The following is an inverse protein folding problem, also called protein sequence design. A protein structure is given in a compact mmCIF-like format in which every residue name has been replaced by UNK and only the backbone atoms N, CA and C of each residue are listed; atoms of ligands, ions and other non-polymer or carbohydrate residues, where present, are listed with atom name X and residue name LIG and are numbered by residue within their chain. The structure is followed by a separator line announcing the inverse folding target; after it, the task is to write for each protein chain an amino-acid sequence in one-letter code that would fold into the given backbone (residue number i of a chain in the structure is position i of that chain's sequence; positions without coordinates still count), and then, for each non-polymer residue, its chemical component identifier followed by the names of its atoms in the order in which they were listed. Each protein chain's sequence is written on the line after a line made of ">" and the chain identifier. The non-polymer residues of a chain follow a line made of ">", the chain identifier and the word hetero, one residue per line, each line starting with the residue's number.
data_IF_853185067744
#
_entry.id   IF_853185067744
#
_cell.length_a   1.000
_cell.length_b   1.000
_cell.length_c   1.000
_cell.angle_alpha   90.00
_cell.angle_beta   90.00
_cell.angle_gamma   90.00
#
_symmetry.space_group_name_H-M   'P 1'
#
loop_
_entity.id
_entity.type
_entity.pdbx_description
1 polymer ?
#
# COMPACT_ATOMS: atom_id res chain seq x y z
N UNK A 1 -18.84 19.63 -71.04
CA UNK A 1 -18.77 18.02 -71.47
C UNK A 1 -17.17 17.26 -70.68
N UNK A 2 -16.94 16.75 -69.45
CA UNK A 2 -17.83 15.72 -69.63
C UNK A 2 -16.37 14.75 -69.95
N UNK A 3 -15.40 14.48 -68.98
CA UNK A 3 -15.32 12.68 -68.33
C UNK A 3 -13.92 12.45 -69.58
N UNK A 4 -12.72 11.75 -68.91
CA UNK A 4 -13.52 10.54 -67.35
C UNK A 4 -11.57 10.65 -67.04
N UNK A 5 -12.02 9.45 -65.72
CA UNK A 5 -10.84 8.82 -64.67
C UNK A 5 -10.13 7.75 -65.22
N UNK A 6 -8.73 7.01 -64.78
CA UNK A 6 -9.29 6.60 -63.82
C UNK A 6 -8.19 5.90 -62.93
N UNK A 7 -8.23 6.25 -61.55
CA UNK A 7 -7.46 5.00 -60.24
C UNK A 7 -6.25 5.33 -59.86
N UNK A 8 -5.72 6.02 -58.80
CA UNK A 8 -5.13 5.14 -57.60
C UNK A 8 -5.42 4.96 -56.41
N UNK A 9 -5.71 4.56 -55.44
CA UNK A 9 -5.94 5.26 -53.73
C UNK A 9 -4.09 4.81 -53.13
N UNK A 10 -3.64 5.70 -52.15
CA UNK A 10 -3.28 5.09 -51.29
C UNK A 10 -2.89 6.41 -50.10
N UNK A 11 -2.75 6.73 -49.36
CA UNK A 11 -2.76 6.33 -47.83
C UNK A 11 -3.01 7.23 -46.61
N UNK A 12 -3.86 6.83 -45.93
CA UNK A 12 -4.54 7.35 -44.39
C UNK A 12 -3.03 7.40 -43.90
N UNK A 13 -2.90 8.33 -42.52
CA UNK A 13 -2.16 8.20 -41.23
C UNK A 13 -0.79 8.13 -41.38
N UNK A 14 -0.45 9.76 -40.59
CA UNK A 14 0.97 9.29 -39.35
C UNK A 14 0.06 10.28 -38.27
N UNK A 15 -0.22 9.59 -37.51
CA UNK A 15 -0.24 9.99 -35.92
C UNK A 15 0.98 10.72 -35.82
N UNK A 16 0.88 12.36 -35.34
CA UNK A 16 1.60 12.93 -34.13
C UNK A 16 1.30 12.45 -33.14
N UNK A 17 1.73 11.31 -32.62
CA UNK A 17 2.17 11.08 -30.96
C UNK A 17 2.42 12.60 -30.24
N UNK A 18 2.02 13.25 -29.38
CA UNK A 18 2.29 14.06 -28.77
C UNK A 18 3.82 13.92 -28.22
N UNK A 19 4.56 14.61 -28.17
CA UNK A 19 5.69 14.34 -27.34
C UNK A 19 6.18 14.33 -25.56
N UNK A 20 6.35 13.25 -25.02
CA UNK A 20 6.18 13.89 -23.65
C UNK A 20 7.15 14.77 -22.85
N UNK A 21 6.15 15.72 -22.39
CA UNK A 21 5.81 17.13 -21.98
C UNK A 21 6.95 16.54 -20.73
N UNK A 22 8.06 17.36 -21.07
CA UNK A 22 9.64 17.63 -19.54
C UNK A 22 8.70 17.31 -18.11
N UNK A 23 9.23 16.25 -17.68
CA UNK A 23 8.55 16.45 -16.25
C UNK A 23 8.85 17.73 -15.83
N UNK A 24 8.39 18.43 -15.16
CA UNK A 24 8.48 19.80 -13.94
C UNK A 24 9.60 18.94 -13.07
N UNK A 25 10.24 19.72 -12.47
CA UNK A 25 11.52 19.41 -11.36
C UNK A 25 10.11 19.26 -9.99
N UNK A 26 10.76 18.73 -9.14
CA UNK A 26 9.37 18.31 -7.84
C UNK A 26 7.91 17.28 -8.15
N UNK A 27 8.03 16.30 -9.20
CA UNK A 27 6.81 16.00 -10.03
C UNK A 27 6.81 14.67 -9.01
N UNK A 28 6.20 14.75 -7.86
CA UNK A 28 6.54 12.84 -7.85
C UNK A 28 4.95 12.39 -7.98
N UNK A 29 5.37 10.89 -9.09
CA UNK A 29 3.91 10.22 -9.40
C UNK A 29 3.37 9.57 -7.84
N UNK A 30 2.41 9.96 -7.23
CA UNK A 30 1.48 8.93 -6.62
C UNK A 30 0.80 7.99 -7.39
N UNK A 31 1.05 6.54 -7.16
CA UNK A 31 -0.23 5.55 -7.85
C UNK A 31 -1.17 5.34 -6.72
N UNK A 32 -2.57 5.85 -6.59
CA UNK A 32 -3.62 5.58 -6.54
C UNK A 32 -4.19 4.26 -7.48
N UNK A 33 -4.09 3.36 -6.35
CA UNK A 33 -4.40 2.34 -7.85
C UNK A 33 -4.00 1.87 -9.00
N UNK A 34 -5.36 2.33 -9.45
CA UNK A 34 -5.36 2.17 -11.04
C UNK A 34 -4.96 3.18 -11.82
N UNK A 35 -4.63 4.69 -11.29
CA UNK A 35 -4.17 6.01 -11.26
C UNK A 35 -2.84 6.41 -11.00
N UNK A 36 -1.98 7.23 -11.91
CA UNK A 36 -1.23 7.97 -12.03
C UNK A 36 -1.31 9.06 -10.99
N UNK A 37 -1.38 9.83 -10.00
CA UNK A 37 -1.23 11.18 -9.75
C UNK A 37 -0.35 11.87 -9.62
N UNK A 38 0.30 12.88 -10.36
CA UNK A 38 1.56 13.82 -10.38
C UNK A 38 0.82 14.95 -9.65
N UNK A 39 1.45 14.57 -8.52
CA UNK A 39 1.85 16.01 -7.47
C UNK A 39 2.76 16.67 -7.85
N UNK A 40 2.27 18.19 -7.98
CA UNK A 40 3.44 18.90 -7.78
C UNK A 40 3.96 19.84 -7.14
N UNK A 41 5.09 20.44 -6.59
CA UNK A 41 5.57 21.28 -5.60
C UNK A 41 5.52 20.77 -4.06
N UNK A 42 5.62 19.58 -3.75
CA UNK A 42 5.22 19.44 -1.81
C UNK A 42 6.86 19.52 -1.47
N UNK A 43 7.05 20.40 -0.59
CA UNK A 43 8.21 20.61 0.57
C UNK A 43 8.53 19.08 1.03
N UNK A 44 9.88 18.43 0.81
CA UNK A 44 10.52 17.10 1.48
C UNK A 44 10.85 17.70 2.68
N UNK A 45 10.66 17.73 3.47
CA UNK A 45 11.72 18.20 4.94
C UNK A 45 13.18 16.86 4.89
N UNK A 46 13.98 17.13 4.64
CA UNK A 46 15.21 15.97 4.70
C UNK A 46 14.90 14.85 5.27
N UNK A 47 15.06 15.51 6.41
CA UNK A 47 15.02 14.34 7.67
C UNK A 47 13.97 13.78 8.16
N UNK A 48 12.45 14.35 7.93
CA UNK A 48 11.47 12.95 7.81
C UNK A 48 11.35 12.19 6.69
N UNK A 49 11.66 12.32 5.55
CA UNK A 49 12.41 11.87 4.26
C UNK A 49 12.98 10.53 4.54
N UNK A 50 14.16 10.91 5.84
CA UNK A 50 15.53 9.96 6.05
C UNK A 50 15.16 8.90 6.64
N UNK A 51 13.82 9.31 7.83
CA UNK A 51 13.93 8.12 8.95
C UNK A 51 12.40 7.31 7.96
N UNK A 52 11.42 7.75 7.15
CA UNK A 52 10.00 7.49 6.82
C UNK A 52 10.97 6.21 5.53
N UNK A 53 12.29 6.79 5.10
CA UNK A 53 12.85 5.67 4.07
C UNK A 53 13.04 4.93 4.59
N UNK A 54 13.98 5.00 5.87
CA UNK A 54 14.35 3.73 6.64
C UNK A 54 13.49 2.33 7.49
N UNK A 55 12.30 3.14 7.30
CA UNK A 55 11.39 2.46 7.83
C UNK A 55 10.57 1.66 6.40
N UNK A 56 10.79 2.10 4.97
CA UNK A 56 9.85 1.42 3.41
C UNK A 56 10.57 0.89 3.20
N UNK A 57 12.04 1.24 3.31
CA UNK A 57 12.85 0.19 2.22
C UNK A 57 12.99 -1.39 2.39
N UNK A 58 13.10 -2.10 1.14
CA UNK A 58 13.37 -3.73 1.41
C UNK A 58 14.04 -4.13 2.65
N UNK A 59 14.38 -4.87 3.29
CA UNK A 59 15.45 -5.67 4.20
C UNK A 59 17.16 -5.51 3.84
N UNK A 60 17.10 -5.91 2.54
CA UNK A 60 18.41 -5.78 1.77
C UNK A 60 19.17 -4.78 2.02
N UNK A 61 18.09 -3.55 0.73
CA UNK A 61 18.71 -2.47 1.05
C UNK A 61 18.67 -2.16 2.52
N UNK A 62 18.37 -1.99 3.10
CA UNK A 62 18.58 -1.60 4.74
C UNK A 62 19.84 -1.62 5.06
N UNK A 63 20.12 -3.12 4.89
CA UNK A 63 21.41 -3.68 5.73
C UNK A 63 22.35 -3.11 5.06
N UNK A 64 22.09 -3.07 3.84
CA UNK A 64 23.48 -2.68 2.64
C UNK A 64 23.63 -1.12 3.07
N UNK A 65 22.31 -0.53 3.41
CA UNK A 65 22.63 1.38 3.44
C UNK A 65 23.81 1.46 4.46
N UNK A 66 23.25 0.53 5.75
CA UNK A 66 24.13 0.12 6.94
C UNK A 66 25.33 0.07 6.98
N UNK A 67 25.90 -0.84 6.12
CA UNK A 67 27.33 -1.56 5.76
C UNK A 67 27.97 -0.01 5.31
N UNK A 68 26.86 0.58 4.51
CA UNK A 68 27.95 1.74 3.68
C UNK A 68 28.10 2.68 4.53
N UNK A 69 26.81 2.90 5.58
CA UNK A 69 26.93 4.46 6.60
C UNK A 69 28.24 3.55 7.40
N UNK A 70 28.52 2.48 7.74
CA UNK A 70 29.97 1.49 8.77
C UNK A 70 31.00 2.22 7.88
N UNK A 71 31.11 1.78 6.66
CA UNK A 71 32.37 1.73 6.05
C UNK A 71 32.09 3.10 5.54
N UNK A 72 31.87 4.16 5.46
CA UNK A 72 31.84 5.27 5.12
C UNK A 72 32.56 6.31 7.11
N UNK A 73 31.71 6.01 8.00
CA UNK A 73 32.24 6.53 9.21
C UNK A 73 33.61 6.01 9.48
N UNK A 74 34.59 4.77 9.43
CA UNK A 74 35.46 4.02 9.36
C UNK A 74 36.62 5.33 8.66
N UNK A 75 35.92 5.35 7.40
CA UNK A 75 37.06 6.15 6.38
C UNK A 75 36.66 7.19 6.87
N UNK A 76 36.01 8.16 7.12
CA UNK A 76 36.47 9.38 7.73
C UNK A 76 37.21 9.20 8.93
N UNK A 77 36.94 8.08 10.14
CA UNK A 77 37.88 8.18 11.27
C UNK A 77 39.50 7.84 11.17
N UNK A 78 39.76 6.84 10.29
CA UNK A 78 40.68 6.59 9.53
C UNK A 78 41.53 8.06 8.82
N UNK A 79 40.77 8.83 7.95
CA UNK A 79 41.41 10.01 8.08
C UNK A 79 41.83 10.50 8.75
N UNK A 80 40.49 11.02 9.77
CA UNK A 80 41.36 11.81 11.06
C UNK A 80 42.19 11.27 11.80
N UNK A 81 42.66 10.09 12.21
CA UNK A 81 43.84 9.27 12.76
C UNK A 81 44.95 9.90 11.51
N UNK A 82 45.07 9.60 10.53
CA UNK A 82 45.84 9.74 9.47
C UNK A 82 46.64 11.00 9.78
N UNK A 83 45.74 12.45 10.17
CA UNK A 83 46.67 13.68 10.72
C UNK A 83 47.49 13.68 11.65
N UNK A 84 47.07 13.08 12.48
CA UNK A 84 48.19 12.81 14.09
C UNK A 84 49.73 12.15 13.68
N UNK A 85 50.64 12.30 14.15
CA UNK A 85 52.28 12.25 14.27
C UNK A 85 52.68 10.70 15.00
N UNK A 86 52.39 9.24 14.29
CA UNK A 86 52.27 8.09 14.74
C UNK A 86 51.30 8.01 15.97
N UNK A 87 50.10 8.25 15.65
CA UNK A 87 48.71 8.29 16.49
C UNK A 87 48.53 6.87 16.90
N UNK A 88 48.54 5.78 16.28
CA UNK A 88 48.19 4.34 16.57
C UNK A 88 49.58 3.46 17.03
N UNK A 89 49.19 2.32 17.96
CA UNK A 89 50.65 1.57 18.46
C UNK A 89 50.13 0.08 17.64
N UNK A 90 51.50 -0.41 17.12
CA UNK A 90 51.46 -1.50 16.43
C UNK A 90 50.22 -1.63 14.89
N UNK A 91 50.14 -0.40 14.50
CA UNK A 91 49.40 0.00 13.38
C UNK A 91 49.88 -0.63 12.10
N UNK A 92 48.49 -1.62 11.46
CA UNK A 92 49.25 -2.69 10.79
C UNK A 92 47.84 -2.92 9.59
N UNK A 93 48.06 -2.95 8.40
CA UNK A 93 49.74 -2.58 7.79
C UNK A 93 49.62 -0.65 8.03
N UNK A 94 50.70 -0.44 7.41
CA UNK A 94 51.11 0.57 7.78
C UNK A 94 50.61 2.27 6.66
N UNK A 95 50.03 3.05 7.40
CA UNK A 95 49.17 3.98 7.00
C UNK A 95 47.21 3.70 6.68
N UNK A 96 46.99 4.25 5.37
CA UNK A 96 45.48 4.30 5.71
C UNK A 96 44.59 3.05 6.19
N UNK A 97 45.32 1.86 5.59
CA UNK A 97 44.64 0.50 5.50
C UNK A 97 44.49 0.09 7.43
N UNK A 98 45.49 0.27 7.81
CA UNK A 98 46.01 0.14 9.92
C UNK A 98 44.78 1.06 10.59
N UNK A 99 44.79 2.57 9.83
CA UNK A 99 44.12 3.19 10.28
C UNK A 99 42.69 3.14 10.47
N UNK A 100 42.66 2.59 9.20
CA UNK A 100 40.83 2.20 8.50
C UNK A 100 40.71 0.60 9.43
N UNK A 101 41.60 -0.52 9.85
CA UNK A 101 41.26 -1.44 10.61
C UNK A 101 41.09 -1.09 12.17
N UNK A 102 41.93 -0.10 12.53
CA UNK A 102 42.24 0.46 14.28
C UNK A 102 40.43 1.32 14.22
N UNK A 103 39.68 1.82 13.54
CA UNK A 103 38.74 2.77 13.05
C UNK A 103 37.51 1.02 13.29
N UNK A 104 37.74 0.16 12.35
CA UNK A 104 36.91 -0.49 12.95
C UNK A 104 37.06 -1.25 14.15
N UNK A 105 38.07 -1.80 14.34
CA UNK A 105 37.40 -2.15 16.01
C UNK A 105 36.94 -1.47 17.35
N UNK A 106 37.55 0.39 17.03
CA UNK A 106 37.20 0.78 17.44
C UNK A 106 35.41 1.57 17.84
N UNK A 107 35.10 1.89 16.23
CA UNK A 107 33.86 2.15 16.32
C UNK A 107 32.83 0.87 16.44
N UNK A 108 33.15 -0.13 16.24
CA UNK A 108 32.31 -1.44 16.60
C UNK A 108 32.29 -1.98 17.82
N UNK A 109 33.06 -1.12 18.56
CA UNK A 109 33.59 -1.78 20.31
C UNK A 109 33.89 -2.93 20.63
N UNK A 110 35.11 -3.55 19.30
CA UNK A 110 35.53 -4.99 19.48
C UNK A 110 36.77 -4.39 20.54
N UNK A 111 37.73 -3.46 20.08
CA UNK A 111 38.73 -3.46 20.70
C UNK A 111 39.97 -4.51 20.76
N UNK A 112 40.76 -5.05 19.96
CA UNK A 112 41.50 -5.96 19.91
C UNK A 112 42.46 -6.06 20.58
N UNK A 113 42.73 -4.74 20.88
CA UNK A 113 44.03 -4.15 21.84
C UNK A 113 45.46 -4.29 21.58
N UNK A 114 45.67 -4.80 20.27
CA UNK A 114 47.03 -4.90 19.66
C UNK A 114 47.30 -3.48 19.21
N UNK A 115 46.48 -3.15 18.37
CA UNK A 115 45.93 -1.68 17.99
C UNK A 115 45.55 -0.88 19.10
N UNK A 116 45.95 0.45 19.61
CA UNK A 116 45.89 1.39 20.78
C UNK A 116 46.02 2.87 20.28
N UNK A 117 45.38 4.03 20.92
CA UNK A 117 45.92 5.16 20.53
C UNK A 117 46.87 5.48 21.57
N UNK A 118 48.47 6.44 20.68
CA UNK A 118 49.50 6.36 21.25
C UNK A 118 49.66 7.83 21.90
N UNK A 119 49.20 8.46 21.09
CA UNK A 119 49.05 10.04 21.41
C UNK A 119 47.59 10.85 22.58
N UNK A 120 47.67 11.69 23.11
CA UNK A 120 46.61 12.59 22.98
C UNK A 120 45.55 12.99 22.19
N UNK A 121 46.32 13.44 21.34
CA UNK A 121 45.36 13.66 19.70
C UNK A 121 44.46 12.50 19.45
N UNK A 122 45.39 11.18 19.51
CA UNK A 122 44.24 10.03 19.12
C UNK A 122 43.00 9.31 19.78
N UNK A 123 43.85 9.77 21.58
CA UNK A 123 42.88 10.07 22.82
C UNK A 123 41.64 10.44 22.67
N UNK A 124 41.83 11.73 22.00
CA UNK A 124 40.55 12.58 21.64
C UNK A 124 39.65 11.70 20.53
N UNK A 125 40.26 11.50 19.24
CA UNK A 125 39.61 10.93 18.09
C UNK A 125 38.86 9.63 18.46
N UNK A 126 39.74 8.69 19.39
CA UNK A 126 39.26 7.10 19.97
C UNK A 126 37.74 7.35 20.85
N UNK A 127 38.14 8.69 21.23
CA UNK A 127 36.66 9.17 22.35
C UNK A 127 35.47 9.42 21.76
N UNK A 128 35.59 10.30 20.60
CA UNK A 128 34.32 11.08 19.87
C UNK A 128 34.23 9.11 19.28
N UNK A 129 35.27 8.69 18.35
CA UNK A 129 34.38 7.53 17.67
C UNK A 129 33.63 6.50 18.24
N UNK A 130 34.18 6.52 19.72
CA UNK A 130 33.58 5.41 20.64
C UNK A 130 31.73 5.83 20.82
N UNK A 131 31.83 7.37 21.01
CA UNK A 131 30.33 7.68 21.28
C UNK A 131 29.78 7.85 20.16
N UNK A 132 29.93 7.99 18.64
CA UNK A 132 29.51 8.05 18.04
C UNK A 132 29.36 6.49 17.13
N UNK A 133 29.98 5.35 17.97
CA UNK A 133 30.17 4.03 17.34
C UNK A 133 28.80 3.49 18.27
N UNK A 134 28.43 3.52 19.35
CA UNK A 134 27.73 3.16 20.64
C UNK A 134 26.47 4.12 20.17
N UNK A 135 26.44 5.01 19.89
CA UNK A 135 25.31 6.09 19.56
C UNK A 135 24.86 5.10 17.97
N UNK A 136 26.01 4.75 17.37
CA UNK A 136 25.11 4.42 15.94
C UNK A 136 24.41 2.83 16.10
N UNK A 137 25.18 2.44 16.91
CA UNK A 137 24.70 1.06 17.64
C UNK A 137 23.28 0.59 18.21
N UNK A 138 22.82 1.92 18.57
CA UNK A 138 21.40 2.33 19.74
C UNK A 138 20.63 3.04 18.33
N UNK A 139 20.97 3.93 17.78
CA UNK A 139 19.73 3.76 16.15
C UNK A 139 19.65 2.96 15.28
N UNK A 140 20.50 2.01 15.32
CA UNK A 140 20.64 1.37 14.04
C UNK A 140 19.31 -0.07 14.74
N UNK A 141 19.74 -0.26 15.55
CA UNK A 141 18.77 -1.30 16.82
C UNK A 141 17.38 -0.99 17.15
N UNK A 142 17.19 0.23 17.23
CA UNK A 142 16.19 0.44 17.76
C UNK A 142 15.42 1.26 16.14
N UNK A 143 15.99 1.60 15.20
CA UNK A 143 15.30 1.57 13.62
C UNK A 143 15.19 0.01 13.42
N UNK A 144 15.48 -0.77 13.44
CA UNK A 144 15.34 -2.75 13.31
C UNK A 144 14.48 -2.67 14.16
N UNK A 145 13.88 -2.50 15.34
CA UNK A 145 12.81 -2.87 16.05
C UNK A 145 11.94 -2.20 15.66
N UNK A 146 12.03 -0.98 15.09
CA UNK A 146 10.80 -0.25 14.83
C UNK A 146 10.26 -0.47 13.75
N UNK A 147 11.12 -1.45 12.48
CA UNK A 147 11.06 -1.89 11.38
C UNK A 147 9.91 -3.35 11.51
N UNK A 148 10.54 -3.94 12.61
CA UNK A 148 9.82 -5.69 13.06
C UNK A 148 8.71 -4.56 13.56
N UNK A 149 7.84 -3.97 14.22
CA UNK A 149 7.35 -3.81 15.45
C UNK A 149 6.04 -3.19 13.85
N UNK A 150 6.00 -3.18 12.73
CA UNK A 150 5.12 -2.50 11.77
C UNK A 150 4.04 -3.44 11.63
N UNK A 151 3.10 -3.78 11.71
CA UNK A 151 2.01 -4.34 10.99
C UNK A 151 2.02 -4.56 10.01
N UNK A 152 1.85 -5.61 9.14
CA UNK A 152 1.85 -5.70 7.66
C UNK A 152 0.49 -5.99 7.40
N UNK A 153 -0.78 -5.40 7.80
CA UNK A 153 -2.03 -6.61 7.34
C UNK A 153 -1.66 -7.04 5.98
N UNK A 154 -2.33 -8.58 5.79
CA UNK A 154 -2.66 -9.41 4.77
C UNK A 154 -3.77 -9.36 4.64
N UNK A 155 -4.60 -8.69 4.54
CA UNK A 155 -5.99 -8.81 4.11
C UNK A 155 -6.38 -8.97 2.03
N UNK A 156 -7.44 -9.96 2.27
CA UNK A 156 -7.32 -10.27 1.28
C UNK A 156 -8.78 -9.77 0.66
N UNK A 157 -8.85 -9.32 -0.53
CA UNK A 157 -10.14 -8.49 -0.72
C UNK A 157 -10.76 -9.26 -2.65
N UNK A 158 -12.11 -9.54 -2.57
CA UNK A 158 -12.40 -9.88 -3.49
C UNK A 158 -11.97 -9.29 -4.77
N UNK A 159 -11.83 -9.57 -6.04
CA UNK A 159 -11.55 -9.07 -7.23
C UNK A 159 -12.83 -8.23 -8.01
N UNK A 160 -13.88 -8.71 -7.51
CA UNK A 160 -15.17 -8.52 -7.92
C UNK A 160 -15.97 -7.69 -6.69
N UNK A 161 -16.65 -6.49 -6.69
CA UNK A 161 -18.08 -6.20 -6.08
C UNK A 161 -19.02 -6.83 -6.83
N UNK A 162 -20.02 -7.56 -5.98
CA UNK A 162 -20.96 -7.99 -7.06
C UNK A 162 -22.80 -7.41 -6.45
N UNK A 163 -23.67 -7.34 -7.05
CA UNK A 163 -24.98 -6.78 -6.64
C UNK A 163 -25.77 -7.76 -6.74
N UNK A 164 -26.39 -7.83 -6.65
CA UNK A 164 -27.53 -8.69 -6.20
C UNK A 164 -28.55 -8.68 -5.42
N UNK A 165 -29.91 -9.00 -5.59
CA UNK A 165 -31.29 -9.09 -5.15
C UNK A 165 -30.76 -10.37 -3.69
N UNK A 166 -31.12 -9.72 -2.32
CA UNK A 166 -30.91 -10.84 -1.18
C UNK A 166 -32.16 -9.88 -0.33
N UNK A 167 -32.84 -11.11 0.43
CA UNK A 167 -34.03 -10.93 0.82
C UNK A 167 -35.04 -10.07 -0.20
N UNK A 168 -35.50 -10.10 -0.97
CA UNK A 168 -36.20 -9.15 -2.14
C UNK A 168 -35.61 -7.69 -2.51
N UNK A 169 -34.17 -7.76 -1.60
CA UNK A 169 -34.05 -6.14 -1.97
C UNK A 169 -32.37 -6.08 -2.37
N UNK A 170 -32.29 -5.11 -3.80
CA UNK A 170 -30.71 -5.06 -4.26
C UNK A 170 -29.81 -4.50 -3.28
N UNK A 171 -28.89 -5.49 -3.30
CA UNK A 171 -27.79 -5.27 -2.32
C UNK A 171 -26.61 -5.65 -3.00
N UNK A 172 -25.85 -4.68 -2.23
CA UNK A 172 -23.89 -4.69 -2.76
C UNK A 172 -23.33 -5.47 -1.73
N UNK A 173 -22.71 -6.41 -2.35
CA UNK A 173 -22.10 -7.27 -1.74
C UNK A 173 -20.51 -6.94 -1.71
N UNK A 174 -19.50 -6.82 -0.96
CA UNK A 174 -17.91 -6.78 -0.66
C UNK A 174 -17.80 -8.01 -0.24
N UNK A 175 -16.50 -8.47 -0.38
CA UNK A 175 -15.74 -9.20 0.29
C UNK A 175 -14.24 -9.22 0.76
N UNK A 176 -13.81 -9.57 1.97
CA UNK A 176 -12.79 -9.29 2.63
C UNK A 176 -12.51 -10.52 3.02
N UNK A 177 -11.01 -11.06 3.45
CA UNK A 177 -10.75 -12.04 4.33
C UNK A 177 -9.23 -11.31 4.55
N UNK A 178 -9.25 -11.87 6.12
CA UNK A 178 -8.02 -12.19 6.80
C UNK A 178 -6.90 -13.41 6.19
N UNK A 179 -6.03 -13.08 5.55
CA UNK A 179 -4.98 -14.24 4.96
C UNK A 179 -3.97 -14.06 6.00
N UNK A 180 -3.97 -13.98 6.92
CA UNK A 180 -2.87 -14.20 8.15
C UNK A 180 -3.73 -14.96 9.31
N UNK A 181 -3.74 -16.09 9.97
CA UNK A 181 -4.13 -17.17 10.69
C UNK A 181 -4.16 -16.30 12.20
N UNK A 182 -3.58 -14.93 12.02
CA UNK A 182 -4.01 -14.48 13.63
C UNK A 182 -5.60 -13.68 13.43
N UNK A 183 -5.70 -13.35 14.86
CA UNK A 183 -7.07 -11.90 14.77
C UNK A 183 -7.04 -10.60 14.84
N UNK A 184 -7.63 -10.05 14.31
CA UNK A 184 -8.30 -8.72 14.09
C UNK A 184 -9.68 -8.41 14.97
N UNK A 185 -8.86 -7.86 16.21
CA UNK A 185 -9.79 -7.65 17.02
C UNK A 185 -10.65 -6.44 17.08
N UNK A 186 -12.12 -5.98 17.13
CA UNK A 186 -12.77 -5.08 16.47
C UNK A 186 -12.73 -4.17 15.21
N UNK A 187 -12.43 -5.30 14.53
CA UNK A 187 -12.65 -4.39 12.97
C UNK A 187 -13.93 -3.92 12.87
N UNK A 188 -13.51 -3.14 12.11
CA UNK A 188 -14.28 -1.85 11.40
C UNK A 188 -13.99 -1.46 10.16
N UNK A 189 -15.19 -1.58 8.98
CA UNK A 189 -15.25 -1.52 7.52
C UNK A 189 -16.07 0.00 7.24
N UNK A 190 -15.26 0.85 6.35
CA UNK A 190 -16.10 2.26 5.81
C UNK A 190 -16.16 1.90 4.34
N UNK A 191 -17.82 1.86 3.78
CA UNK A 191 -17.37 1.55 2.69
C UNK A 191 -18.04 2.85 2.13
N UNK A 192 -17.69 3.17 0.67
CA UNK A 192 -17.38 4.57 0.22
C UNK A 192 -17.96 4.69 -1.39
N UNK A 193 -18.56 5.82 -2.08
CA UNK A 193 -18.49 5.57 -3.27
C UNK A 193 -17.89 6.92 -3.48
N UNK A 194 -17.03 6.92 -4.81
CA UNK A 194 -16.25 8.24 -5.29
C UNK A 194 -17.09 7.94 -6.45
N UNK A 195 -17.73 9.54 -6.91
CA UNK A 195 -17.90 9.99 -8.60
C UNK A 195 -17.78 11.23 -8.62
N UNK A 196 -17.58 11.17 -10.11
CA UNK A 196 -16.91 12.61 -10.47
C UNK A 196 -19.03 13.10 -10.75
N UNK A 197 -18.94 14.39 -10.63
CA UNK A 197 -20.35 14.87 -10.74
C UNK A 197 -19.89 16.51 -10.98
N UNK A 198 -21.05 17.21 -11.90
CA UNK A 198 -20.63 18.60 -12.14
C UNK A 198 -21.88 19.59 -11.67
N UNK A 199 -21.12 20.36 -10.80
CA UNK A 199 -22.28 20.98 -10.15
C UNK A 199 -23.41 22.22 -11.07
N UNK A 200 -23.48 22.67 -10.78
CA UNK A 200 -24.82 23.21 -11.30
C UNK A 200 -24.20 24.77 -11.56
N UNK A 201 -23.35 25.11 -11.00
CA UNK A 201 -22.08 26.15 -11.39
C UNK A 201 -21.03 26.27 -12.28
N UNK A 202 -20.97 25.01 -12.87
CA UNK A 202 -20.47 24.19 -13.40
C UNK A 202 -18.86 23.84 -13.34
N UNK A 203 -18.69 23.70 -12.15
CA UNK A 203 -17.18 22.81 -11.83
C UNK A 203 -17.67 21.07 -11.60
N UNK A 204 -16.49 20.75 -12.51
CA UNK A 204 -16.40 19.48 -12.10
C UNK A 204 -15.54 18.81 -11.13
N UNK A 205 -16.36 18.39 -10.30
CA UNK A 205 -15.60 17.48 -8.69
C UNK A 205 -15.42 16.27 -8.26
N UNK A 206 -15.04 15.51 -7.51
CA UNK A 206 -15.25 14.29 -7.07
C UNK A 206 -15.62 14.30 -5.97
N UNK A 207 -16.70 13.89 -5.84
CA UNK A 207 -17.61 13.95 -4.61
C UNK A 207 -17.40 12.60 -3.87
N UNK A 208 -17.57 12.20 -2.82
CA UNK A 208 -16.86 10.94 -2.32
C UNK A 208 -19.17 10.85 -0.98
N UNK A 209 -19.24 9.58 -1.08
CA UNK A 209 -20.72 9.41 -0.50
C UNK A 209 -19.93 8.05 0.29
N UNK A 210 -20.66 8.22 1.66
CA UNK A 210 -20.84 6.75 2.29
C UNK A 210 -21.69 6.20 2.25
N UNK A 211 -21.45 4.45 2.10
CA UNK A 211 -22.62 3.79 1.79
C UNK A 211 -22.59 2.97 3.41
N UNK A 212 -23.90 2.84 3.48
CA UNK A 212 -24.31 2.40 5.00
C UNK A 212 -23.75 1.08 4.80
N UNK A 213 -23.70 0.30 5.72
CA UNK A 213 -22.94 -1.03 5.86
C UNK A 213 -24.44 -1.19 6.65
N UNK A 214 -24.64 -3.16 6.91
CA UNK A 214 -25.88 -3.55 7.40
C UNK A 214 -25.21 -3.88 8.58
N UNK A 215 -23.63 -4.05 8.57
CA UNK A 215 -22.75 -4.35 10.09
C UNK A 215 -21.54 -3.58 9.23
N UNK A 216 -21.05 -2.89 10.13
CA UNK A 216 -19.48 -1.73 9.47
C UNK A 216 -18.83 -2.21 10.83
N UNK A 217 -18.97 -3.48 11.64
CA UNK A 217 -18.57 -4.09 12.63
C UNK A 217 -18.45 -5.46 13.08
N UNK A 218 -16.93 -6.07 13.20
CA UNK A 218 -16.53 -7.27 13.21
C UNK A 218 -15.85 -7.86 14.47
N UNK A 219 -16.23 -8.37 15.69
CA UNK A 219 -15.61 -8.41 16.96
C UNK A 219 -14.67 -9.35 16.40
N UNK A 220 -14.63 -10.42 15.94
CA UNK A 220 -12.90 -11.48 16.12
C UNK A 220 -12.94 -11.53 14.49
N UNK A 221 -12.66 -10.85 13.57
CA UNK A 221 -12.23 -11.28 12.08
C UNK A 221 -11.19 -12.05 11.76
N UNK A 222 -11.44 -13.48 11.40
CA UNK A 222 -10.29 -14.64 11.58
C UNK A 222 -10.63 -15.26 9.88
N UNK A 223 -11.53 -14.88 9.63
CA UNK A 223 -12.05 -15.76 8.40
C UNK A 223 -12.28 -14.73 6.81
N UNK A 224 -13.43 -15.04 6.52
CA UNK A 224 -13.90 -14.11 5.44
C UNK A 224 -14.90 -13.49 6.18
N UNK A 225 -14.77 -12.43 5.65
CA UNK A 225 -16.17 -11.01 6.13
C UNK A 225 -16.82 -10.55 4.63
N UNK A 226 -18.56 -10.84 4.67
CA UNK A 226 -18.94 -10.30 3.52
C UNK A 226 -19.64 -9.57 3.89
N UNK A 227 -18.89 -7.96 3.58
CA UNK A 227 -20.28 -6.47 3.75
C UNK A 227 -21.06 -6.12 2.48
N UNK A 228 -22.30 -5.74 3.56
CA UNK A 228 -23.69 -5.82 2.59
C UNK A 228 -23.75 -3.92 2.53
N UNK A 229 -24.34 -3.79 1.51
CA UNK A 229 -24.75 -2.15 1.60
C UNK A 229 -26.42 -2.50 0.68
N UNK A 230 -27.10 -2.30 1.64
CA UNK A 230 -28.60 -2.20 0.90
C UNK A 230 -28.94 -0.83 -0.38
N UNK A 231 -29.03 -1.46 -1.11
CA UNK A 231 -29.46 -0.56 -2.49
C UNK A 231 -30.99 0.11 -1.88
N UNK A 232 -31.06 1.01 -1.12
CA UNK A 232 -32.57 1.55 -0.96
C UNK A 232 -32.60 2.85 -1.36
N UNK A 233 -34.00 3.96 -1.36
CA UNK A 233 -33.75 4.95 -1.66
C UNK A 233 -33.14 6.13 -1.47
N UNK A 234 -32.52 5.70 0.10
CA UNK A 234 -31.38 6.38 0.36
C UNK A 234 -30.34 6.13 -0.03
N UNK A 235 -29.52 5.13 -0.69
CA UNK A 235 -28.14 5.07 -1.02
C UNK A 235 -28.03 5.94 -2.11
N UNK A 236 -26.88 6.66 -2.14
CA UNK A 236 -26.17 6.82 -3.39
C UNK A 236 -25.91 6.18 -4.39
N UNK A 237 -26.42 4.80 -4.57
CA UNK A 237 -26.50 3.66 -5.60
C UNK A 237 -27.68 3.22 -6.13
N UNK A 238 -28.55 3.87 -5.85
CA UNK A 238 -30.27 3.93 -6.17
C UNK A 238 -30.53 4.76 -7.39
N UNK A 239 -31.34 3.65 -8.14
CA UNK A 239 -31.16 3.96 -9.66
C UNK A 239 -30.50 4.69 -10.94
N UNK A 240 -28.81 3.78 -10.27
CA UNK A 240 -27.89 3.42 -10.53
C UNK A 240 -27.49 2.43 -11.14
N UNK A 241 -26.81 2.21 -12.84
CA UNK A 241 -26.77 1.07 -13.42
C UNK A 241 -24.85 1.07 -13.89
N UNK A 242 -24.98 0.06 -14.33
CA UNK A 242 -23.27 -0.27 -15.01
C UNK A 242 -22.71 0.76 -15.75
N UNK A 243 -23.49 1.49 -16.85
CA UNK A 243 -23.24 2.54 -17.64
C UNK A 243 -23.30 4.02 -17.00
N UNK A 244 -24.48 4.31 -15.83
CA UNK A 244 -24.15 5.58 -15.16
C UNK A 244 -23.00 5.60 -14.05
N UNK A 245 -22.49 4.55 -13.69
CA UNK A 245 -21.28 4.56 -13.28
C UNK A 245 -19.96 4.49 -13.70
N UNK A 246 -19.94 4.31 -14.87
CA UNK A 246 -19.29 4.58 -16.33
C UNK A 246 -19.20 5.60 -16.37
N UNK A 247 -20.00 6.19 -16.81
CA UNK A 247 -20.40 8.04 -17.49
C UNK A 247 -19.91 8.61 -16.23
N UNK A 248 -20.03 8.29 -14.93
CA UNK A 248 -19.55 9.21 -14.00
C UNK A 248 -18.21 9.05 -13.36
N UNK A 249 -17.44 7.60 -14.19
CA UNK A 249 -15.60 7.67 -13.15
C UNK A 249 -16.37 6.74 -11.80
N UNK A 250 -16.98 6.35 -11.84
CA UNK A 250 -17.35 5.58 -10.21
C UNK A 250 -15.81 4.65 -9.74
N UNK A 251 -16.01 4.64 -8.85
CA UNK A 251 -15.37 3.91 -7.98
C UNK A 251 -15.56 3.59 -6.33
N UNK A 252 -15.66 2.51 -5.95
CA UNK A 252 -16.02 2.16 -4.53
C UNK A 252 -14.86 1.88 -3.82
N UNK A 253 -14.87 2.33 -1.94
CA UNK A 253 -13.68 2.86 -1.72
C UNK A 253 -14.03 1.77 -0.38
N UNK A 254 -12.99 0.86 -0.14
CA UNK A 254 -13.39 0.40 1.20
C UNK A 254 -12.30 0.10 2.31
N UNK A 255 -12.68 0.66 3.30
CA UNK A 255 -11.63 0.74 4.35
C UNK A 255 -11.50 0.01 5.48
N UNK A 256 -10.97 -1.28 5.67
CA UNK A 256 -11.36 -2.16 7.02
C UNK A 256 -9.97 -1.06 7.91
N UNK A 257 -10.17 -1.35 8.81
CA UNK A 257 -9.48 -1.03 10.32
C UNK A 257 -9.85 -1.77 11.24
N UNK A 258 -8.74 -2.31 12.42
CA UNK A 258 -8.93 -3.19 13.35
C UNK A 258 -7.27 -2.87 14.44
N UNK A 259 -7.54 -4.19 15.45
CA UNK A 259 -6.40 -4.15 16.13
C UNK A 259 -6.04 -5.42 15.95
N UNK A 260 -4.67 -5.79 15.43
CA UNK A 260 -3.96 -6.88 15.42
C UNK A 260 -3.46 -7.50 17.00
N UNK A 261 -4.24 -8.70 17.20
CA UNK A 261 -4.48 -9.22 18.92
C UNK A 261 -3.13 -9.61 18.78
N UNK A 262 -2.16 -10.26 18.03
CA UNK A 262 -0.92 -10.71 18.50
C UNK A 262 0.31 -9.14 18.68
N UNK A 263 -0.11 -8.24 17.92
CA UNK A 263 0.96 -6.83 18.16
C UNK A 263 0.31 -6.37 18.90
N UNK A 264 -1.23 -6.26 19.37
CA UNK A 264 -1.90 -5.04 19.91
C UNK A 264 -1.73 -3.40 19.05
N UNK A 265 -1.47 -3.86 17.57
CA UNK A 265 -1.59 -2.44 17.12
C UNK A 265 -2.43 -2.06 16.03
N UNK A 266 -2.82 -1.06 15.93
CA UNK A 266 -3.86 -0.63 15.03
C UNK A 266 -3.37 -0.97 13.66
N UNK A 267 -3.95 -1.68 12.44
CA UNK A 267 -3.97 -1.88 11.15
C UNK A 267 -4.97 -1.09 10.44
N UNK A 268 -4.56 -1.28 9.20
CA UNK A 268 -5.80 -0.54 8.31
C UNK A 268 -5.17 -1.03 6.85
N UNK A 269 -6.37 -1.60 6.00
CA UNK A 269 -5.90 -2.06 4.88
C UNK A 269 -7.27 -1.12 4.29
N UNK A 270 -7.20 -0.79 2.71
CA UNK A 270 -8.18 -0.16 1.76
C UNK A 270 -7.88 -1.02 0.47
N UNK A 271 -8.91 -0.42 0.02
CA UNK A 271 -9.58 -1.33 -1.66
C UNK A 271 -9.71 -0.85 -2.23
N UNK A 272 -10.24 -0.64 -3.42
CA UNK A 272 -10.94 0.04 -4.24
C UNK A 272 -11.41 -0.41 -6.05
N UNK A 273 -12.54 -0.92 -5.64
CA UNK A 273 -13.13 -1.15 -7.05
C UNK A 273 -13.59 0.06 -8.19
N UNK A 274 -13.22 -0.29 -9.48
CA UNK A 274 -13.58 0.66 -10.66
C UNK A 274 -14.70 -0.09 -10.97
N UNK A 275 -15.60 0.59 -11.28
CA UNK A 275 -17.17 0.88 -12.29
C UNK A 275 -16.71 -1.01 -12.75
N UNK A 276 -15.75 -0.94 -13.24
CA UNK A 276 -15.72 -2.41 -14.51
C UNK A 276 -15.24 -3.39 -13.59
N UNK A 277 -14.97 -3.55 -12.35
CA UNK A 277 -15.04 -4.62 -11.40
C UNK A 277 -16.38 -4.79 -9.96
N UNK A 278 -17.33 -3.55 -10.69
CA UNK A 278 -18.23 -4.12 -10.06
C UNK A 278 -19.33 -4.79 -11.11
N UNK A 279 -20.13 -6.00 -10.80
CA UNK A 279 -20.48 -6.95 -11.19
C UNK A 279 -22.30 -7.15 -10.85
N UNK A 280 -22.82 -6.74 -12.39
CA UNK A 280 -24.83 -6.45 -11.56
C UNK A 280 -25.33 -8.17 -11.78
N UNK A 281 -26.07 -8.52 -11.23
CA UNK A 281 -26.58 -9.76 -11.27
C UNK A 281 -25.89 -11.41 -11.20
N UNK A 282 -24.77 -10.83 -10.33
CA UNK A 282 -23.89 -12.55 -9.96
C UNK A 282 -23.55 -12.70 -8.40
N UNK A 283 -23.61 -13.45 -8.04
CA UNK A 283 -23.28 -14.33 -6.89
C UNK A 283 -21.84 -14.68 -6.80
N UNK A 284 -21.07 -14.86 -5.10
CA UNK A 284 -20.00 -15.30 -4.87
C UNK A 284 -19.92 -16.74 -4.83
N UNK A 285 -19.15 -17.19 -5.72
CA UNK A 285 -18.78 -18.88 -5.17
C UNK A 285 -18.96 -19.17 -3.38
N UNK A 286 -19.38 -20.71 -3.03
CA UNK A 286 -19.44 -20.77 -1.56
C UNK A 286 -18.32 -20.87 -1.88
N UNK A 287 -17.46 -21.13 -0.86
CA UNK A 287 -16.07 -21.32 -0.38
C UNK A 287 -15.58 -21.89 0.94
N UNK A 288 -16.75 -22.13 1.81
CA UNK A 288 -16.84 -23.29 2.76
C UNK A 288 -17.84 -24.02 2.43
N UNK A 289 -17.11 -25.45 2.51
CA UNK A 289 -17.60 -26.45 3.13
C UNK A 289 -16.94 -27.24 4.78
N UNK A 290 -18.44 -28.37 4.61
CA UNK A 290 -18.07 -29.09 6.09
C UNK A 290 -17.35 -30.51 5.27
N UNK A 291 -16.49 -31.59 5.94
CA UNK A 291 -15.94 -32.37 6.19
C UNK A 291 -15.56 -33.29 6.70
N UNK A 292 -16.34 -34.44 7.41
CA UNK A 292 -15.93 -35.21 8.61
C UNK A 292 -16.06 -34.16 9.85
N UNK A 293 -17.02 -33.36 9.72
CA UNK A 293 -17.13 -32.62 11.31
C UNK A 293 -16.00 -31.26 11.32
N UNK A 294 -15.41 -31.22 10.40
CA UNK A 294 -13.95 -30.04 9.99
C UNK A 294 -14.52 -29.22 9.04
N UNK A 295 -14.78 -27.31 9.23
CA UNK A 295 -14.70 -27.17 8.19
C UNK A 295 -13.85 -26.66 7.47
N UNK A 296 -13.58 -26.46 6.18
CA UNK A 296 -12.91 -26.50 5.28
C UNK A 296 -13.18 -25.24 4.36
N UNK A 297 -12.20 -24.03 4.49
CA UNK A 297 -12.65 -22.78 3.42
C UNK A 297 -11.49 -22.76 2.36
N UNK A 298 -11.82 -22.90 1.04
CA UNK A 298 -11.19 -22.94 -0.11
C UNK A 298 -10.91 -21.35 -0.69
N UNK A 299 -10.06 -20.59 -0.78
CA UNK A 299 -9.14 -19.58 -1.10
C UNK A 299 -9.29 -19.51 -2.22
N UNK A 300 -8.65 -20.47 -3.25
CA UNK A 300 -8.49 -20.84 -4.05
C UNK A 300 -9.74 -20.24 -5.32
N UNK A 301 -10.66 -20.46 -4.84
CA UNK A 301 -12.39 -19.60 -5.75
C UNK A 301 -12.42 -18.38 -4.95
N UNK A 302 -11.86 -17.50 -4.10
CA UNK A 302 -11.88 -16.40 -3.42
C UNK A 302 -12.56 -15.56 -4.25
N UNK A 303 -11.94 -15.57 -5.38
CA UNK A 303 -12.03 -14.67 -6.26
C UNK A 303 -13.55 -14.77 -7.15
N UNK A 304 -13.93 -16.09 -7.19
CA UNK A 304 -15.03 -16.42 -8.45
C UNK A 304 -16.49 -16.05 -8.28
N UNK A 305 -16.88 -15.36 -8.94
CA UNK A 305 -18.35 -15.10 -9.04
C UNK A 305 -18.77 -15.50 -10.39
N UNK A 306 -20.18 -16.24 -10.47
CA UNK A 306 -21.14 -16.67 -10.99
C UNK A 306 -21.93 -16.31 -11.23
N UNK A 307 -22.81 -15.65 -12.89
CA UNK A 307 -24.11 -15.14 -12.94
C UNK A 307 -25.29 -15.54 -11.98
N UNK A 308 -26.07 -14.81 -11.36
CA UNK A 308 -27.10 -15.44 -10.83
C UNK A 308 -28.19 -15.54 -11.97
N UNK A 309 -28.70 -17.33 -12.06
CA UNK A 309 -29.59 -17.72 -13.11
C UNK A 309 -30.67 -16.79 -12.90
N UNK A 310 -31.24 -16.58 -14.57
CA UNK A 310 -32.55 -15.63 -14.21
C UNK A 310 -33.82 -16.23 -13.59
N UNK A 311 -34.01 -14.93 -12.35
CA UNK A 311 -35.10 -15.51 -11.63
C UNK A 311 -35.87 -15.47 -12.25
N UNK A 312 -37.43 -16.62 -12.23
CA UNK A 312 -38.46 -15.92 -12.81
C UNK A 312 -39.12 -14.45 -12.21
N UNK A 313 -39.40 -13.59 -12.88
CA UNK A 313 -40.24 -12.87 -12.88
C UNK A 313 -41.25 -12.82 -11.60
N UNK A 314 -41.30 -12.49 -10.50
CA UNK A 314 -42.60 -12.71 -9.85
C UNK A 314 -43.48 -11.76 -10.08
N UNK A 315 -44.72 -12.02 -11.19
CA UNK A 315 -45.76 -10.74 -11.28
C UNK A 315 -45.94 -10.44 -10.61
N UNK A 316 -46.28 -9.26 -10.28
CA UNK A 316 -46.59 -8.02 -9.32
C UNK A 316 -47.80 -8.90 -8.55
N UNK A 317 -48.10 -9.00 -7.32
CA UNK A 317 -49.23 -9.06 -6.74
C UNK A 317 -50.60 -8.59 -7.12
N UNK A 318 -51.53 -9.24 -7.61
CA UNK A 318 -52.70 -8.70 -8.10
C UNK A 318 -53.19 -8.51 -6.89
N UNK A 319 -53.35 -7.05 -6.61
CA UNK A 319 -54.52 -6.56 -5.70
C UNK A 319 -55.89 -6.84 -5.74
N UNK A 320 -55.81 -7.61 -4.13
CA UNK A 320 -57.29 -8.36 -3.83
C UNK A 320 -58.30 -7.09 -3.81
N UNK A 321 -59.69 -7.39 -4.51
CA UNK A 321 -60.79 -6.82 -4.26
C UNK A 321 -61.32 -6.04 -3.30
N UNK A 322 -60.89 -4.78 -2.93
CA UNK A 322 -62.12 -4.26 -1.38
C UNK A 322 -63.36 -4.83 -1.65
N UNK A 323 -63.60 -5.53 -0.03
CA UNK A 323 -65.45 -5.81 0.10
C UNK A 323 -65.37 -4.74 1.40
#
# INVERSE_FOLDING_TARGET
>A
MATDSPDRLSSIGDDETPAPRRRARGSREMRLDDRVVVTHGMPTPLWQDLYHRALVVRWPTFFVSLAVLFLLLNTVFASLYMLGTAPIANQFPAGFGGAFFFSVETLATVGYGDMHPQTVYAHWIATLEIFVGMSSIALATGLIFARFSRPHAKIMFARYAIVRPLEGRMTLVVRAANARQNVIAEARANLRLLRLETTVEGFTLRKLYDLTLVRNQHPVFKLGWSLMHVIDESSPLFGETAETLKGREASLWLTLEGVDESTSQTMQARHMWSCEQIRWQYKYVDIMHEENGVSHIDYSHFNDVVPLDPAPVAAPAAKAPAS
#
